data_IF_477635371424
#
_entry.id   IF_477635371424
#
_cell.length_a   1.000
_cell.length_b   1.000
_cell.length_c   1.000
_cell.angle_alpha   90.00
_cell.angle_beta   90.00
_cell.angle_gamma   90.00
#
_symmetry.space_group_name_H-M   'P 1'
#
loop_
_entity.id
_entity.type
_entity.pdbx_description
1 polymer ?
#
# COMPACT_ATOMS: atom_id res chain seq x y z
N UNK A 1 0.13 -11.99 14.62
CA UNK A 1 0.90 -12.77 13.39
C UNK A 1 0.67 -12.28 12.16
N UNK A 2 1.50 -11.15 11.84
CA UNK A 2 1.50 -10.34 10.20
C UNK A 2 2.79 -11.47 9.41
N UNK A 3 2.33 -12.12 8.77
CA UNK A 3 2.95 -12.76 7.80
C UNK A 3 3.10 -11.63 6.51
N UNK A 4 4.69 -11.95 6.00
CA UNK A 4 5.15 -11.10 5.07
C UNK A 4 5.03 -11.74 3.45
N UNK A 5 4.76 -10.70 2.33
CA UNK A 5 5.34 -11.36 1.25
C UNK A 5 6.04 -10.53 0.44
N UNK A 6 6.61 -11.21 -0.54
CA UNK A 6 8.08 -10.48 -1.08
C UNK A 6 7.54 -10.64 -2.55
N UNK A 7 7.88 -8.86 -3.10
CA UNK A 7 7.07 -8.95 -4.43
C UNK A 7 8.75 -8.42 -5.26
N UNK A 8 9.11 -8.77 -6.25
CA UNK A 8 10.44 -8.50 -6.93
C UNK A 8 9.58 -7.80 -8.42
N UNK A 9 9.44 -6.39 -8.47
CA UNK A 9 9.07 -5.97 -9.66
C UNK A 9 10.42 -5.68 -11.05
N UNK A 10 10.22 -6.24 -12.32
CA UNK A 10 10.38 -6.41 -13.34
C UNK A 10 9.68 -4.91 -14.54
N UNK A 11 10.20 -4.52 -14.99
CA UNK A 11 9.90 -3.49 -15.90
C UNK A 11 9.54 -4.03 -17.56
N UNK A 12 8.53 -3.98 -18.27
CA UNK A 12 8.31 -4.37 -19.80
C UNK A 12 9.33 -3.45 -20.44
N UNK A 13 10.47 -4.03 -21.18
CA UNK A 13 11.07 -3.75 -22.54
C UNK A 13 11.71 -4.55 -22.92
N UNK A 14 11.28 -4.64 -24.61
CA UNK A 14 11.51 -5.53 -25.30
C UNK A 14 13.32 -6.10 -25.04
N UNK A 15 13.42 -7.27 -24.74
CA UNK A 15 14.67 -8.09 -25.21
C UNK A 15 14.65 -9.77 -24.29
N UNK A 16 13.80 -10.58 -25.30
CA UNK A 16 13.50 -11.85 -24.84
C UNK A 16 15.51 -12.36 -24.82
N UNK A 17 15.92 -13.36 -23.79
CA UNK A 17 17.09 -14.08 -23.96
C UNK A 17 17.73 -13.72 -22.59
N UNK A 18 18.28 -14.89 -21.86
CA UNK A 18 19.19 -15.11 -20.73
C UNK A 18 19.25 -14.26 -19.68
N UNK A 19 18.99 -14.70 -18.54
CA UNK A 19 19.64 -15.94 -17.89
C UNK A 19 18.61 -16.23 -16.51
N UNK A 20 18.17 -17.45 -16.35
CA UNK A 20 17.55 -17.78 -15.30
C UNK A 20 17.96 -18.45 -14.34
N UNK A 21 20.08 -17.82 -14.66
CA UNK A 21 21.10 -18.69 -13.93
C UNK A 21 21.44 -17.62 -13.05
N UNK A 22 21.54 -16.63 -13.36
CA UNK A 22 22.37 -15.25 -12.80
C UNK A 22 21.45 -15.08 -11.77
N UNK A 23 20.27 -15.11 -11.70
CA UNK A 23 19.11 -14.79 -10.55
C UNK A 23 19.14 -15.31 -9.13
N UNK A 24 19.96 -16.03 -8.89
CA UNK A 24 20.21 -16.91 -7.56
C UNK A 24 21.43 -16.16 -6.72
N UNK A 25 22.73 -15.81 -7.57
CA UNK A 25 23.88 -15.06 -7.30
C UNK A 25 23.62 -14.07 -7.00
N UNK A 26 23.08 -13.14 -8.15
CA UNK A 26 22.39 -11.65 -7.74
C UNK A 26 21.58 -11.62 -6.58
N UNK A 27 20.24 -12.61 -6.09
CA UNK A 27 19.85 -12.48 -4.64
C UNK A 27 20.41 -12.84 -3.35
N UNK A 28 21.91 -13.43 -3.40
CA UNK A 28 22.59 -13.58 -2.44
C UNK A 28 23.66 -12.22 -2.10
N UNK A 29 23.61 -11.26 -3.05
CA UNK A 29 24.33 -10.57 -2.99
C UNK A 29 23.24 -9.08 -2.59
N UNK A 30 22.17 -9.47 -2.92
CA UNK A 30 21.01 -8.20 -2.46
C UNK A 30 20.63 -8.55 -1.04
N UNK A 31 20.87 -9.84 -0.61
CA UNK A 31 20.08 -10.48 1.03
C UNK A 31 20.94 -9.96 1.40
N UNK A 32 22.66 -9.60 0.95
CA UNK A 32 23.81 -9.54 1.76
C UNK A 32 23.65 -7.23 1.96
N UNK A 33 22.67 -6.63 1.51
CA UNK A 33 22.73 -5.47 1.30
C UNK A 33 22.47 -4.86 2.86
N UNK A 34 23.16 -4.82 3.73
CA UNK A 34 23.14 -4.18 5.26
C UNK A 34 22.49 -2.75 5.02
N UNK A 35 21.35 -2.50 5.65
CA UNK A 35 20.99 -1.14 5.59
C UNK A 35 19.86 -0.93 5.88
N UNK A 36 18.96 -0.94 7.01
CA UNK A 36 17.76 -0.29 7.51
C UNK A 36 16.27 -0.91 7.15
N UNK A 37 15.74 -1.31 6.47
CA UNK A 37 14.23 -1.65 6.11
C UNK A 37 14.49 -3.44 6.58
N UNK A 38 15.41 -4.14 5.81
CA UNK A 38 15.68 -5.31 7.08
C UNK A 38 15.93 -6.09 8.26
N UNK A 39 16.91 -4.72 7.91
CA UNK A 39 17.16 -5.28 9.86
C UNK A 39 16.10 -4.38 11.02
N UNK A 40 15.32 -3.80 10.52
CA UNK A 40 14.30 -3.08 11.24
C UNK A 40 12.89 -4.17 10.97
N UNK A 41 12.75 -4.95 10.14
CA UNK A 41 11.80 -6.05 10.05
C UNK A 41 12.11 -7.63 10.51
N UNK A 42 13.34 -7.26 10.48
CA UNK A 42 14.22 -8.78 10.96
C UNK A 42 13.37 -9.91 11.78
N UNK A 43 12.85 -9.67 12.82
CA UNK A 43 12.10 -10.21 13.67
C UNK A 43 10.81 -11.09 13.19
N UNK A 44 10.29 -9.97 12.24
CA UNK A 44 9.00 -10.39 11.67
C UNK A 44 8.77 -11.88 10.99
N UNK A 45 7.73 -12.44 10.79
CA UNK A 45 7.33 -13.80 10.10
C UNK A 45 7.22 -13.44 9.03
N UNK A 46 8.11 -14.05 8.17
CA UNK A 46 7.94 -13.87 6.38
C UNK A 46 7.19 -15.08 5.68
N UNK A 47 6.43 -14.71 4.66
CA UNK A 47 6.16 -16.31 3.59
C UNK A 47 7.28 -16.37 3.07
N UNK A 48 7.82 -17.67 2.46
CA UNK A 48 8.77 -18.00 1.96
C UNK A 48 8.25 -17.86 0.42
N UNK A 49 7.75 -17.23 -0.23
CA UNK A 49 7.30 -16.43 -1.46
C UNK A 49 7.48 -15.06 -2.09
N UNK A 50 8.38 -15.42 -3.16
CA UNK A 50 8.76 -14.23 -3.66
C UNK A 50 8.42 -14.49 -5.38
N UNK A 51 7.45 -12.88 -5.59
CA UNK A 51 6.92 -13.31 -6.95
C UNK A 51 7.68 -12.36 -8.11
N UNK A 52 7.48 -12.73 -9.32
CA UNK A 52 7.78 -11.74 -9.98
C UNK A 52 6.96 -10.85 -10.27
N UNK A 53 6.53 -9.65 -10.75
CA UNK A 53 5.54 -8.59 -10.80
C UNK A 53 5.90 -7.65 -11.65
N UNK A 54 4.94 -6.91 -12.57
CA UNK A 54 5.10 -6.20 -13.56
C UNK A 54 4.14 -4.56 -13.25
N UNK A 55 4.45 -3.78 -13.25
CA UNK A 55 3.72 -2.30 -13.15
C UNK A 55 3.23 -2.56 -14.28
N UNK A 56 1.67 -2.22 -14.25
CA UNK A 56 0.38 -2.25 -14.88
C UNK A 56 -0.41 -1.15 -15.18
N UNK A 57 -0.13 -0.40 -13.79
CA UNK A 57 -1.21 1.12 -13.78
C UNK A 57 -0.04 2.00 -12.90
N UNK A 58 -0.19 3.05 -12.84
CA UNK A 58 -0.16 4.39 -11.46
C UNK A 58 -0.61 5.05 -12.05
N UNK A 59 -1.02 5.91 -11.32
CA UNK A 59 -2.09 7.31 -10.68
C UNK A 59 -0.94 7.83 -9.52
N UNK A 60 -1.54 9.08 -9.68
CA UNK A 60 -1.21 10.03 -8.65
C UNK A 60 -2.12 10.04 -7.97
N UNK A 61 -2.36 9.98 -6.71
CA UNK A 61 -3.25 10.09 -5.53
C UNK A 61 -3.31 11.15 -5.19
N UNK A 62 -2.32 11.66 -4.72
CA UNK A 62 -1.85 13.14 -4.50
C UNK A 62 -0.83 13.37 -4.48
N UNK A 63 -0.18 14.57 -4.53
CA UNK A 63 1.29 15.43 -4.96
C UNK A 63 2.40 14.78 -4.20
N UNK A 64 2.55 13.61 -3.06
CA UNK A 64 3.20 13.09 -2.12
C UNK A 64 2.81 11.72 -1.92
N UNK A 65 1.65 11.03 -3.01
CA UNK A 65 1.42 9.64 -2.80
C UNK A 65 1.18 9.21 -3.94
N UNK A 66 1.71 8.31 -5.07
CA UNK A 66 1.48 7.13 -6.26
C UNK A 66 0.93 6.21 -5.71
N UNK A 67 -0.17 5.84 -6.09
CA UNK A 67 -1.03 4.56 -6.79
C UNK A 67 -0.29 3.63 -7.68
N UNK A 68 -0.16 2.13 -7.06
CA UNK A 68 1.24 1.64 -8.02
C UNK A 68 0.11 0.10 -8.52
N UNK A 69 -0.39 -0.48 -9.48
CA UNK A 69 -0.88 -1.43 -9.87
C UNK A 69 -0.01 -2.34 -10.25
N UNK A 70 -0.12 -3.59 -9.61
CA UNK A 70 1.04 -4.32 -9.69
C UNK A 70 0.15 -6.10 -10.60
N UNK A 71 1.24 -6.42 -11.39
CA UNK A 71 0.01 -7.81 -12.22
C UNK A 71 1.05 -9.23 -11.71
N UNK A 72 0.52 -9.69 -10.51
CA UNK A 72 1.58 -10.72 -10.13
C UNK A 72 1.48 -12.41 -10.59
N UNK A 73 2.91 -13.04 -11.08
CA UNK A 73 3.24 -13.73 -12.05
C UNK A 73 3.13 -14.70 -11.06
N UNK A 74 3.51 -15.01 -9.77
CA UNK A 74 3.03 -16.04 -8.93
C UNK A 74 1.74 -16.61 -8.30
N UNK A 75 0.99 -17.47 -8.66
CA UNK A 75 -0.49 -17.73 -8.11
C UNK A 75 -0.72 -18.00 -7.22
N UNK A 76 0.28 -18.37 -6.29
CA UNK A 76 0.99 -19.55 -4.91
C UNK A 76 0.61 -17.63 -3.84
N UNK A 77 1.34 -16.83 -4.22
CA UNK A 77 0.81 -15.06 -3.46
C UNK A 77 -0.21 -15.25 -2.76
N UNK A 78 -0.71 -15.18 -1.68
CA UNK A 78 -1.46 -14.78 -0.81
C UNK A 78 -1.02 -14.03 0.13
N UNK A 79 -2.40 -12.68 0.22
CA UNK A 79 -1.99 -12.25 1.56
C UNK A 79 -3.29 -11.80 2.67
N UNK A 80 -3.08 -11.57 3.31
CA UNK A 80 -4.04 -10.96 4.39
C UNK A 80 -4.50 -9.48 4.36
N UNK A 81 -5.61 -8.84 4.87
CA UNK A 81 -5.57 -7.21 4.62
C UNK A 81 -4.62 -6.64 6.20
N UNK A 82 -3.86 -5.25 5.66
CA UNK A 82 -3.17 -5.24 6.76
C UNK A 82 -1.50 -5.42 6.65
N UNK A 83 -1.65 -6.49 5.72
CA UNK A 83 0.37 -7.24 5.09
C UNK A 83 0.63 -5.77 4.18
N UNK A 84 2.17 -6.02 4.60
CA UNK A 84 2.69 -5.03 3.59
C UNK A 84 3.96 -5.79 2.63
N UNK A 85 4.57 -5.35 1.88
CA UNK A 85 5.07 -6.22 0.51
C UNK A 85 6.70 -5.64 0.95
N UNK A 86 7.59 -6.32 1.01
CA UNK A 86 9.18 -6.03 0.39
C UNK A 86 9.41 -6.07 -1.18
N UNK A 87 9.72 -4.80 -1.17
CA UNK A 87 9.48 -4.49 -2.82
C UNK A 87 11.23 -4.08 -3.31
N UNK A 88 11.17 -5.13 -4.26
CA UNK A 88 12.94 -4.95 -4.87
C UNK A 88 12.81 -4.75 -6.26
N UNK A 89 13.52 -3.58 -7.05
CA UNK A 89 13.85 -2.97 -7.64
C UNK A 89 14.99 -3.43 -8.25
N UNK A 90 14.91 -3.05 -9.72
CA UNK A 90 16.29 -3.35 -10.52
C UNK A 90 17.20 -2.77 -10.44
N UNK A 91 18.29 -2.45 -10.04
CA UNK A 91 19.50 -1.32 -10.03
C UNK A 91 19.23 -0.45 -9.02
N UNK A 92 18.57 -0.57 -7.64
CA UNK A 92 18.12 0.37 -7.15
C UNK A 92 18.65 -0.55 -5.64
N UNK A 93 19.72 -0.20 -4.82
CA UNK A 93 20.50 -1.94 -4.12
C UNK A 93 19.65 -1.73 -2.97
N UNK A 94 18.57 -0.58 -2.31
CA UNK A 94 17.47 -0.69 -1.09
C UNK A 94 16.12 -1.50 -1.17
N UNK A 95 15.79 -2.06 -0.06
CA UNK A 95 14.48 -2.62 -0.41
C UNK A 95 13.50 -1.84 0.37
N UNK A 96 12.56 -1.59 -0.09
CA UNK A 96 11.19 -0.95 0.31
C UNK A 96 10.26 -1.71 1.02
N UNK A 97 9.45 -1.49 1.92
CA UNK A 97 8.20 -1.67 2.68
C UNK A 97 7.13 -1.33 2.36
N UNK A 98 6.14 -1.62 1.52
CA UNK A 98 4.98 -0.79 0.95
C UNK A 98 3.81 -1.52 1.29
N UNK A 99 2.88 -0.58 2.38
CA UNK A 99 1.50 -1.64 2.33
C UNK A 99 0.44 -2.17 1.44
N UNK A 100 0.49 -3.08 1.20
CA UNK A 100 -1.13 -3.45 0.25
C UNK A 100 -2.26 -2.76 0.11
N UNK A 101 -2.50 -2.55 -0.65
CA UNK A 101 -3.89 -0.87 -0.32
C UNK A 101 -5.07 -1.81 -1.40
N UNK A 102 -5.02 -2.64 -2.69
CA UNK A 102 -5.87 -3.46 -2.72
C UNK A 102 -6.50 -4.62 -1.89
N UNK A 103 -7.43 -5.37 -1.86
CA UNK A 103 -8.11 -6.26 -0.93
C UNK A 103 -8.03 -7.58 -1.37
N UNK A 104 -7.33 -9.16 -0.69
CA UNK A 104 -6.91 -10.40 -0.92
C UNK A 104 -7.54 -10.23 -2.35
N UNK A 105 -9.04 -10.14 -2.35
CA UNK A 105 -9.85 -11.17 -3.33
C UNK A 105 -9.34 -10.87 -4.89
N UNK A 106 -9.02 -9.42 -5.14
CA UNK A 106 -8.39 -8.87 -6.14
C UNK A 106 -7.53 -9.31 -6.77
N UNK A 107 -6.35 -10.03 -6.19
CA UNK A 107 -5.55 -10.79 -5.79
C UNK A 107 -5.58 -12.19 -6.82
N UNK A 108 -6.79 -12.87 -6.05
CA UNK A 108 -7.12 -14.10 -5.95
C UNK A 108 -8.04 -13.72 -7.65
N UNK A 109 -8.50 -13.38 -8.18
CA UNK A 109 -9.25 -13.05 -8.94
C UNK A 109 -8.74 -12.73 -10.44
N UNK A 110 -7.66 -11.61 -10.39
CA UNK A 110 -7.03 -11.17 -11.31
C UNK A 110 -5.54 -10.85 -11.36
N UNK A 111 -5.33 -11.63 -10.28
CA UNK A 111 -3.94 -11.28 -9.78
C UNK A 111 -3.05 -10.09 -9.77
N UNK A 112 -3.92 -9.21 -9.35
CA UNK A 112 -3.46 -7.55 -9.45
C UNK A 112 -3.22 -7.47 -7.43
N UNK A 113 -2.03 -6.60 -7.09
CA UNK A 113 -2.05 -6.13 -6.46
C UNK A 113 -1.85 -5.11 -6.17
N UNK A 114 -2.29 -3.77 -5.48
CA UNK A 114 -2.17 -2.37 -5.23
C UNK A 114 -1.75 -2.05 -4.38
N UNK A 115 -0.37 -0.87 -4.27
CA UNK A 115 0.42 -0.28 -3.22
C UNK A 115 -0.15 1.52 -3.42
N UNK A 116 0.34 1.69 -2.10
CA UNK A 116 0.41 3.22 -1.88
C UNK A 116 1.37 3.42 -1.66
N UNK A 117 2.25 4.65 -2.54
CA UNK A 117 3.86 4.69 -2.20
C UNK A 117 3.50 6.66 -1.92
N UNK A 118 3.93 6.64 -0.59
CA UNK A 118 4.32 8.22 -0.41
C UNK A 118 5.58 8.23 -0.60
N UNK A 119 5.86 9.82 -1.50
CA UNK A 119 7.40 10.40 -1.89
C UNK A 119 7.97 10.18 -0.22
N UNK A 120 8.98 9.70 -0.66
CA UNK A 120 10.42 10.00 0.29
C UNK A 120 11.56 9.67 -0.71
N UNK A 121 13.01 10.62 0.30
CA UNK A 121 14.00 10.32 -0.67
C UNK A 121 14.81 8.84 -0.21
N UNK A 122 13.86 8.00 0.61
CA UNK A 122 14.14 6.53 0.12
C UNK A 122 14.11 5.77 -0.77
N UNK A 123 15.12 5.53 -1.61
CA UNK A 123 15.94 5.20 -2.64
C UNK A 123 14.40 4.27 -3.77
N UNK A 124 13.67 3.23 -3.17
CA UNK A 124 12.23 2.53 -3.50
C UNK A 124 11.37 3.86 -3.68
N UNK A 125 11.12 4.38 -3.12
CA UNK A 125 9.98 5.43 -2.55
C UNK A 125 10.47 6.73 -3.58
N UNK A 126 11.89 7.10 -3.64
CA UNK A 126 11.99 8.19 -5.00
C UNK A 126 12.14 7.20 -6.29
N UNK A 127 12.28 6.06 -6.78
CA UNK A 127 12.30 5.63 -7.79
C UNK A 127 10.98 5.90 -8.20
N UNK A 128 9.84 5.53 -7.31
CA UNK A 128 8.43 4.92 -7.56
C UNK A 128 7.63 6.33 -8.39
N UNK A 129 8.45 7.62 -7.22
CA UNK A 129 8.31 8.81 -7.68
C UNK A 129 8.82 9.64 -9.23
N UNK A 130 10.35 9.32 -9.54
CA UNK A 130 10.76 9.74 -10.27
C UNK A 130 11.07 9.32 -11.76
N UNK A 131 11.09 8.34 -12.16
CA UNK A 131 11.93 6.79 -12.96
C UNK A 131 10.35 6.35 -14.03
N UNK A 132 9.28 6.41 -12.72
CA UNK A 132 7.68 5.57 -13.56
C UNK A 132 7.03 6.75 -14.34
N UNK A 133 7.21 6.94 -15.27
CA UNK A 133 6.11 7.44 -15.95
C UNK A 133 4.93 6.59 -16.54
N UNK A 134 4.05 6.27 -16.21
CA UNK A 134 2.91 5.33 -17.17
C UNK A 134 1.42 6.31 -16.44
N UNK A 135 0.75 6.32 -17.71
CA UNK A 135 -0.33 7.03 -18.22
C UNK A 135 -1.71 6.08 -17.36
N UNK A 136 -2.49 7.14 -17.05
CA UNK A 136 -3.67 7.17 -16.25
C UNK A 136 -4.91 6.61 -16.82
N UNK A 137 -5.35 5.44 -16.07
CA UNK A 137 -6.58 4.90 -16.41
C UNK A 137 -7.30 4.84 -15.18
N UNK A 138 -8.67 5.87 -15.05
CA UNK A 138 -9.20 5.85 -13.69
C UNK A 138 -10.58 4.99 -13.93
N UNK A 139 -11.40 4.21 -13.40
CA UNK A 139 -12.50 3.33 -13.02
C UNK A 139 -12.22 2.80 -11.60
N UNK A 140 -13.08 2.82 -10.73
CA UNK A 140 -15.04 2.66 -10.45
C UNK A 140 -15.08 1.47 -9.78
N UNK A 141 -15.50 1.24 -8.80
CA UNK A 141 -15.95 0.44 -7.91
C UNK A 141 -17.19 0.85 -7.02
N UNK A 142 -18.44 0.67 -7.80
CA UNK A 142 -19.92 1.13 -7.53
C UNK A 142 -19.94 1.04 -5.76
N UNK A 143 -19.39 0.22 -5.11
CA UNK A 143 -19.60 -0.36 -3.59
C UNK A 143 -18.37 0.24 -2.65
N UNK A 144 -17.43 0.91 -3.07
CA UNK A 144 -16.42 1.74 -2.68
C UNK A 144 -16.57 3.10 -2.84
N UNK A 145 -16.99 3.67 -1.57
CA UNK A 145 -17.24 5.22 -1.53
C UNK A 145 -15.84 5.32 -0.72
N UNK A 146 -15.48 6.83 -1.63
CA UNK A 146 -14.12 7.51 -1.27
C UNK A 146 -14.27 8.99 -0.55
N UNK A 147 -13.46 9.56 0.47
CA UNK A 147 -13.42 11.10 0.48
C UNK A 147 -11.55 11.26 0.70
N UNK A 148 -11.36 12.61 -0.11
CA UNK A 148 -9.88 12.62 0.35
C UNK A 148 -10.00 14.34 0.93
N UNK A 149 -8.89 14.35 2.05
CA UNK A 149 -8.95 15.33 3.25
C UNK A 149 -7.27 15.62 3.09
N UNK A 150 -7.32 17.36 2.16
CA UNK A 150 -6.48 17.94 2.02
C UNK A 150 -6.24 19.02 2.95
N UNK A 151 -4.80 18.94 3.68
CA UNK A 151 -4.65 20.11 4.89
C UNK A 151 -3.95 21.48 4.39
N UNK A 152 -3.14 21.38 3.76
CA UNK A 152 -1.90 22.50 3.06
C UNK A 152 -2.42 23.04 1.86
N UNK A 153 -3.25 22.81 1.15
CA UNK A 153 -3.78 23.47 -0.50
C UNK A 153 -5.24 23.82 -0.58
N UNK A 154 -5.16 24.94 -0.94
CA UNK A 154 -6.95 25.03 -1.15
C UNK A 154 -7.14 25.25 -2.71
N UNK A 155 -7.80 24.18 -3.82
CA UNK A 155 -8.33 24.75 -4.83
C UNK A 155 -9.36 24.65 -4.80
N UNK A 156 -10.44 24.75 -5.96
CA UNK A 156 -11.53 24.84 -6.55
C UNK A 156 -11.80 23.31 -7.05
N UNK A 157 -10.93 22.43 -7.15
CA UNK A 157 -11.43 21.22 -7.89
C UNK A 157 -12.26 20.13 -6.90
N UNK A 158 -13.46 19.91 -7.69
CA UNK A 158 -14.74 18.88 -7.44
C UNK A 158 -13.65 18.00 -6.71
N UNK A 159 -14.34 16.83 -5.38
CA UNK A 159 -13.90 15.73 -4.87
C UNK A 159 -13.01 15.83 -3.92
N UNK A 160 -12.51 16.74 -3.43
CA UNK A 160 -11.98 16.80 -2.75
C UNK A 160 -11.88 17.84 -1.22
N UNK A 161 -11.86 17.38 -0.02
CA UNK A 161 -12.24 18.70 1.22
C UNK A 161 -11.05 19.16 1.70
N UNK A 162 -11.10 20.56 1.47
CA UNK A 162 -9.75 20.43 1.64
C UNK A 162 -9.35 21.18 3.37
N UNK A 163 -9.47 20.30 4.32
CA UNK A 163 -9.37 20.66 5.42
C UNK A 163 -8.79 19.28 6.14
N UNK A 164 -8.46 18.86 7.21
CA UNK A 164 -8.78 17.94 7.78
C UNK A 164 -9.93 16.80 7.99
N UNK A 165 -9.56 15.48 8.25
CA UNK A 165 -11.09 14.73 8.72
C UNK A 165 -10.98 14.92 10.06
N UNK A 166 -12.57 14.98 10.39
CA UNK A 166 -12.99 15.22 11.30
C UNK A 166 -14.28 14.84 11.67
N UNK A 167 -14.55 14.72 12.91
CA UNK A 167 -16.00 14.05 13.32
C UNK A 167 -16.78 13.95 13.01
N UNK A 168 -17.32 14.44 11.91
CA UNK A 168 -18.38 14.92 11.10
C UNK A 168 -18.68 13.95 10.09
N UNK A 169 -17.30 13.78 9.18
CA UNK A 169 -17.16 12.81 8.08
C UNK A 169 -17.08 11.65 8.17
N UNK A 170 -16.91 11.15 9.43
CA UNK A 170 -16.68 9.78 9.91
C UNK A 170 -18.05 9.72 10.33
N UNK A 171 -19.07 10.40 10.95
CA UNK A 171 -20.58 10.64 11.11
C UNK A 171 -21.14 10.29 10.03
N UNK A 172 -21.25 11.19 8.94
CA UNK A 172 -21.55 11.06 7.59
C UNK A 172 -21.49 9.78 7.14
N UNK A 173 -20.27 8.73 7.17
CA UNK A 173 -20.01 7.24 6.63
C UNK A 173 -20.05 6.72 7.38
N UNK A 174 -20.79 6.73 8.61
CA UNK A 174 -21.67 5.96 9.40
C UNK A 174 -23.24 5.85 9.41
N UNK A 175 -23.83 6.96 8.87
CA UNK A 175 -24.73 7.12 8.33
C UNK A 175 -25.45 5.95 7.55
N UNK A 176 -24.81 5.63 6.31
CA UNK A 176 -25.28 4.76 5.31
C UNK A 176 -24.47 3.61 5.18
N UNK A 177 -23.75 3.08 6.73
CA UNK A 177 -23.03 1.89 7.27
C UNK A 177 -23.98 1.34 8.29
N UNK A 178 -24.14 -0.07 8.24
CA UNK A 178 -24.88 -0.66 9.31
C UNK A 178 -23.61 -0.76 10.62
N UNK A 179 -24.23 0.12 11.76
CA UNK A 179 -23.25 0.28 12.27
C UNK A 179 -23.12 -1.70 13.46
N UNK A 180 -23.86 -2.05 13.64
CA UNK A 180 -23.54 -3.52 13.94
C UNK A 180 -22.25 -4.59 13.16
N UNK A 181 -22.18 -4.48 11.79
CA UNK A 181 -21.51 -4.40 10.75
C UNK A 181 -19.91 -4.54 10.44
N UNK A 182 -19.91 -3.07 11.11
CA UNK A 182 -18.89 -2.01 10.79
C UNK A 182 -17.23 -2.11 11.50
N UNK A 183 -16.32 -2.55 10.24
CA UNK A 183 -15.17 -2.52 11.10
C UNK A 183 -14.32 -1.48 10.71
N UNK A 184 -13.67 -1.02 11.59
CA UNK A 184 -13.07 0.46 11.15
C UNK A 184 -11.64 -0.04 11.81
N UNK A 185 -10.91 0.55 10.50
CA UNK A 185 -9.40 0.73 10.82
C UNK A 185 -8.84 1.89 10.58
N UNK A 186 -8.07 2.29 11.01
CA UNK A 186 -7.40 3.39 11.13
C UNK A 186 -5.72 3.65 11.59
N UNK A 187 -5.12 4.21 10.85
CA UNK A 187 -4.03 4.58 10.42
C UNK A 187 -3.29 6.03 10.61
N UNK A 188 -2.32 6.52 11.38
CA UNK A 188 -1.86 7.64 11.23
C UNK A 188 -0.87 8.07 12.54
N UNK A 189 -0.84 9.52 12.87
CA UNK A 189 -0.04 9.91 13.85
C UNK A 189 -1.20 9.60 15.12
N UNK A 190 -0.29 9.38 16.34
CA UNK A 190 -0.95 8.91 17.68
C UNK A 190 -2.05 9.39 17.98
N UNK A 191 -1.77 11.15 18.10
CA UNK A 191 -3.11 12.05 18.13
C UNK A 191 -4.35 11.86 17.24
N UNK A 192 -4.24 11.57 16.13
CA UNK A 192 -5.48 11.26 15.31
C UNK A 192 -6.59 10.14 15.81
N UNK A 193 -4.91 9.08 15.82
CA UNK A 193 -5.49 7.98 16.16
C UNK A 193 -6.82 7.72 17.47
N UNK A 194 -6.31 8.32 18.76
CA UNK A 194 -6.73 8.40 20.01
C UNK A 194 -8.32 9.24 20.12
N UNK A 195 -8.03 10.28 18.53
CA UNK A 195 -9.04 11.39 18.71
C UNK A 195 -10.28 10.14 17.99
N UNK A 196 -9.60 9.28 16.73
CA UNK A 196 -10.68 9.01 16.04
C UNK A 196 -11.35 7.60 16.77
N UNK A 197 -10.35 7.07 17.08
CA UNK A 197 -11.19 6.03 17.81
C UNK A 197 -12.26 6.67 18.97
N UNK A 198 -11.82 7.44 19.85
CA UNK A 198 -13.05 8.21 20.72
C UNK A 198 -14.19 8.14 20.25
N UNK A 199 -14.33 8.62 19.31
CA UNK A 199 -14.96 9.55 18.22
C UNK A 199 -15.92 8.26 17.78
N UNK A 200 -15.41 7.22 16.93
CA UNK A 200 -16.33 6.28 16.47
C UNK A 200 -16.80 5.17 17.47
N UNK A 201 -16.14 5.40 18.68
CA UNK A 201 -16.42 4.23 19.91
C UNK A 201 -17.74 4.99 20.45
N UNK A 202 -17.76 6.61 20.23
CA UNK A 202 -18.99 7.44 20.56
C UNK A 202 -20.15 7.43 19.50
N UNK A 203 -19.63 6.89 18.40
CA UNK A 203 -20.95 6.70 17.68
C UNK A 203 -21.59 5.11 17.88
N UNK A 204 -21.21 4.80 18.24
CA UNK A 204 -21.77 3.11 18.92
C UNK A 204 -21.11 1.99 18.30
N UNK A 205 -20.26 2.18 17.50
CA UNK A 205 -19.02 0.75 17.03
C UNK A 205 -17.97 0.17 18.18
N UNK A 206 -18.44 -0.96 18.42
CA UNK A 206 -17.86 -1.80 19.72
C UNK A 206 -16.64 -1.47 19.30
N UNK A 207 -15.45 -1.34 20.63
CA UNK A 207 -13.88 -1.31 20.38
C UNK A 207 -13.21 -2.62 19.50
N UNK A 208 -13.81 -3.77 19.97
CA UNK A 208 -13.41 -4.70 19.39
C UNK A 208 -13.37 -4.44 17.93
N UNK A 209 -14.44 -4.18 17.17
CA UNK A 209 -14.55 -4.20 15.48
C UNK A 209 -13.43 -2.50 15.54
N UNK A 210 -12.63 -1.79 16.20
CA UNK A 210 -12.10 -0.77 15.88
C UNK A 210 -10.59 -1.08 15.88
N UNK A 211 -10.06 -1.40 14.88
CA UNK A 211 -8.38 -1.49 14.78
C UNK A 211 -7.92 -0.81 13.90
N UNK A 212 -6.45 -0.38 14.53
CA UNK A 212 -5.54 0.41 14.11
C UNK A 212 -3.83 0.03 14.11
N UNK A 213 -3.08 0.64 13.21
CA UNK A 213 -1.69 0.83 13.37
C UNK A 213 -1.03 1.58 13.55
N UNK A 214 -0.31 1.76 14.81
CA UNK A 214 0.49 2.77 15.32
C UNK A 214 1.42 2.65 14.46
N UNK A 215 2.11 3.87 13.80
CA UNK A 215 3.26 4.19 13.26
C UNK A 215 3.90 5.14 14.41
N UNK A 216 5.56 4.41 14.79
CA UNK A 216 6.37 5.43 15.90
C UNK A 216 7.38 6.01 14.91
#
# INVERSE_FOLDING_TARGET
MHCFCFIRLYLPSKLRSCLFTDLKKHFTNIMAAKGDHMDRTAYNTREDVVSIATVIDMREETRTVKGLSLKIHDKRLKFKAGQWVDMFIPNVPKVGGFSICSSPGKLEREGILDLAVKYSTHPPAHWVHTQMKLLEIRQTYSHIRYQFHVTREQRTDSGFHYRRIDHEDISQALQWLNKNKVKAFICGPSPMLEDMERHIHSLGVANSAIMYEKWW
#
